data_IF_187596463907
#
_entry.id   IF_187596463907
#
_cell.length_a   1.000
_cell.length_b   1.000
_cell.length_c   1.000
_cell.angle_alpha   90.00
_cell.angle_beta   90.00
_cell.angle_gamma   90.00
#
_symmetry.space_group_name_H-M   'P 1'
#
loop_
_entity.id
_entity.type
_entity.pdbx_description
1 polymer ?
#
# COMPACT_ATOMS: atom_id res chain seq x y z
N UNK A 1 14.51 -26.27 19.91
CA UNK A 1 13.98 -25.93 18.37
C UNK A 1 13.74 -23.95 18.59
N UNK A 2 14.15 -23.44 17.97
CA UNK A 2 13.98 -21.67 17.96
C UNK A 2 12.97 -21.67 16.74
N UNK A 3 12.01 -20.64 17.26
CA UNK A 3 11.10 -20.02 16.32
C UNK A 3 11.46 -19.72 15.37
N UNK A 4 10.76 -20.44 14.32
CA UNK A 4 10.94 -20.04 12.70
C UNK A 4 10.67 -18.69 12.60
N UNK A 5 11.50 -17.02 12.48
CA UNK A 5 10.93 -16.32 12.33
C UNK A 5 10.61 -16.41 10.79
N UNK A 6 9.19 -16.87 10.06
CA UNK A 6 8.51 -16.65 9.08
C UNK A 6 8.91 -15.14 9.44
N UNK A 7 10.12 -14.66 8.23
CA UNK A 7 10.18 -13.23 7.55
C UNK A 7 8.88 -12.48 6.95
N UNK A 8 8.08 -12.04 7.70
CA UNK A 8 6.95 -11.72 7.41
C UNK A 8 7.29 -10.63 6.06
N UNK A 9 7.52 -10.58 4.61
CA UNK A 9 7.98 -9.72 4.01
C UNK A 9 7.13 -8.52 4.15
N UNK A 10 8.22 -7.48 4.14
CA UNK A 10 7.53 -5.99 4.55
C UNK A 10 6.77 -5.84 3.84
N UNK A 11 6.05 -5.15 4.68
CA UNK A 11 4.60 -4.43 3.62
C UNK A 11 5.09 -3.47 2.31
N UNK A 12 4.64 -3.78 1.48
CA UNK A 12 5.16 -2.82 0.30
C UNK A 12 4.69 -1.43 0.10
N UNK A 13 5.22 -0.29 0.55
CA UNK A 13 4.53 1.09 0.15
C UNK A 13 4.13 1.35 -1.50
N UNK A 14 2.69 1.44 -1.33
CA UNK A 14 1.97 1.84 -2.57
C UNK A 14 1.88 3.05 -2.98
N UNK A 15 1.97 4.25 -1.86
CA UNK A 15 1.67 5.78 -2.27
C UNK A 15 3.05 6.13 -0.64
N UNK A 16 3.52 7.61 -0.79
CA UNK A 16 4.71 7.66 0.14
C UNK A 16 4.42 9.55 -0.40
N UNK A 17 3.73 10.07 1.18
CA UNK A 17 4.10 11.52 0.99
C UNK A 17 3.14 12.55 -0.44
N UNK A 18 1.78 11.39 -0.55
CA UNK A 18 0.74 11.64 -1.91
C UNK A 18 1.51 10.92 -3.29
N UNK A 19 2.90 10.53 -3.07
CA UNK A 19 3.24 10.22 -4.62
C UNK A 19 2.76 8.57 -4.93
N UNK A 20 2.26 7.99 -5.73
CA UNK A 20 2.60 6.36 -5.82
C UNK A 20 3.58 6.22 -6.52
N UNK A 21 3.96 5.05 -5.59
CA UNK A 21 5.15 4.22 -6.17
C UNK A 21 4.91 3.09 -7.56
N UNK A 22 5.02 3.53 -8.58
CA UNK A 22 4.55 2.74 -9.62
C UNK A 22 5.62 1.45 -9.67
N UNK A 23 6.45 1.58 -9.94
CA UNK A 23 7.28 0.05 -9.32
C UNK A 23 7.67 -0.46 -8.76
N UNK A 24 6.14 -0.24 -7.19
CA UNK A 24 5.81 -1.04 -6.17
C UNK A 24 4.47 -1.74 -6.63
N UNK A 25 3.47 -0.91 -7.74
CA UNK A 25 2.43 -1.41 -8.28
C UNK A 25 2.78 -2.55 -9.42
N UNK A 26 3.86 -2.51 -10.20
CA UNK A 26 4.21 -3.24 -10.82
C UNK A 26 4.99 -4.45 -10.03
N UNK A 27 5.73 -4.63 -8.77
CA UNK A 27 5.59 -5.85 -8.22
C UNK A 27 4.71 -6.65 -8.05
N UNK A 28 3.58 -6.09 -7.41
CA UNK A 28 2.51 -6.75 -7.08
C UNK A 28 1.68 -6.69 -8.86
N UNK A 29 1.75 -6.84 -9.36
CA UNK A 29 0.78 -6.36 -11.32
C UNK A 29 -0.56 -6.24 -11.07
N UNK A 30 -0.57 -4.91 -10.53
CA UNK A 30 -1.31 -3.73 -10.10
C UNK A 30 -1.31 -2.51 -10.30
N UNK A 31 -2.02 -1.69 -10.87
CA UNK A 31 -1.90 -0.42 -11.68
C UNK A 31 -2.40 0.67 -10.95
N UNK A 32 -2.39 2.18 -11.15
CA UNK A 32 -2.73 3.38 -10.63
C UNK A 32 -4.12 3.08 -10.24
N UNK A 33 -4.69 2.83 -11.33
CA UNK A 33 -6.19 2.31 -11.38
C UNK A 33 -7.16 1.20 -10.11
N UNK A 34 -6.41 0.25 -10.07
CA UNK A 34 -6.35 -0.30 -9.18
C UNK A 34 -6.73 0.20 -7.98
N UNK A 35 -5.01 0.94 -7.69
CA UNK A 35 -4.89 1.38 -6.12
C UNK A 35 -6.18 2.49 -5.87
N UNK A 36 -6.64 3.37 -7.01
CA UNK A 36 -7.76 4.41 -7.24
C UNK A 36 -8.94 3.74 -6.29
N UNK A 37 -9.12 2.52 -7.23
CA UNK A 37 -10.10 1.91 -6.33
C UNK A 37 -10.05 1.78 -4.92
N UNK A 38 -8.67 1.17 -4.48
CA UNK A 38 -8.64 0.91 -3.23
C UNK A 38 -8.88 1.74 -2.27
N UNK A 39 -8.38 3.28 -2.11
CA UNK A 39 -8.42 4.20 -1.38
C UNK A 39 -9.65 4.73 -1.52
N UNK A 40 -10.30 4.23 -2.71
CA UNK A 40 -12.17 4.58 -3.17
C UNK A 40 -13.21 4.57 -1.80
N UNK A 41 -12.99 2.89 -1.83
CA UNK A 41 -13.39 2.23 -0.49
C UNK A 41 -12.95 2.76 0.40
N UNK A 42 -12.55 3.52 0.66
CA UNK A 42 -12.28 4.10 2.05
C UNK A 42 -12.47 5.50 1.88
N UNK A 43 -13.40 5.56 1.24
CA UNK A 43 -13.36 7.49 1.36
C UNK A 43 -12.73 8.28 0.80
N UNK A 44 -11.70 7.54 0.59
CA UNK A 44 -10.49 8.92 -0.10
C UNK A 44 -10.13 9.17 -1.51
N UNK A 45 -10.14 10.30 -1.91
CA UNK A 45 -10.17 10.90 -3.62
C UNK A 45 -9.38 11.01 -4.65
N UNK A 46 -8.03 11.39 -3.54
CA UNK A 46 -6.72 11.62 -3.93
C UNK A 46 -6.04 11.11 -3.18
N UNK A 47 -4.89 10.75 -4.19
CA UNK A 47 -3.38 9.83 -3.53
C UNK A 47 -2.70 11.18 -2.77
N UNK A 48 -2.76 12.75 -3.30
CA UNK A 48 -2.48 13.30 -2.04
C UNK A 48 -2.84 13.68 -0.85
N UNK A 49 -3.90 13.05 -0.51
CA UNK A 49 -4.51 12.78 1.07
C UNK A 49 -4.19 11.92 2.13
N UNK A 50 -3.10 11.42 0.98
CA UNK A 50 -2.70 10.32 1.84
C UNK A 50 -0.90 10.21 2.14
N UNK A 51 -0.80 10.40 3.30
CA UNK A 51 0.48 10.09 3.99
C UNK A 51 1.69 8.63 3.33
N UNK A 52 0.64 7.94 3.62
CA UNK A 52 1.07 6.27 3.39
C UNK A 52 0.59 5.29 3.34
N UNK A 53 0.47 4.59 2.33
CA UNK A 53 -0.31 3.41 2.14
C UNK A 53 0.76 2.08 1.75
N UNK A 54 0.56 1.28 2.21
CA UNK A 54 1.23 -0.12 2.12
C UNK A 54 0.49 -1.31 2.22
N UNK A 55 0.73 -2.22 1.31
CA UNK A 55 0.39 -3.61 0.92
C UNK A 55 1.28 -4.46 1.77
N UNK A 56 0.88 -6.14 2.83
CA UNK A 56 1.24 -7.06 3.14
C UNK A 56 1.40 -8.17 2.37
N UNK A 57 2.11 -9.00 2.70
CA UNK A 57 2.09 -10.27 1.62
C UNK A 57 0.51 -10.64 1.79
N UNK A 58 -0.52 -10.43 3.21
CA UNK A 58 -1.61 -11.00 3.10
C UNK A 58 -2.66 -10.36 2.64
N UNK A 59 -2.46 -9.18 1.65
CA UNK A 59 -3.90 -8.49 0.79
C UNK A 59 -3.87 -7.47 1.63
N UNK A 60 -3.06 -7.19 3.14
CA UNK A 60 -3.55 -6.42 3.90
C UNK A 60 -3.35 -5.15 3.73
N UNK A 61 -3.88 -4.24 3.32
CA UNK A 61 -3.55 -2.80 2.91
C UNK A 61 -3.49 -1.72 4.02
N UNK A 62 -2.61 -0.85 4.94
CA UNK A 62 -2.85 0.01 5.39
C UNK A 62 -2.59 1.30 4.87
N UNK A 63 -3.43 2.10 5.91
CA UNK A 63 -3.60 3.84 5.10
C UNK A 63 -3.30 4.45 6.15
N UNK A 64 -2.81 5.68 6.12
CA UNK A 64 -1.94 6.77 6.77
C UNK A 64 -2.58 8.51 6.26
N UNK A 65 -3.44 8.93 6.45
CA UNK A 65 -4.15 10.40 5.84
C UNK A 65 -2.83 11.36 6.59
N UNK A 66 -3.01 12.11 5.93
CA UNK A 66 -1.92 13.78 6.52
C UNK A 66 -3.25 14.88 7.15
N UNK A 67 -3.07 14.94 8.52
CA UNK A 67 -3.30 16.32 8.79
C UNK A 67 -3.53 17.65 7.81
#
# INVERSE_FOLDING_TARGET
MPAQIKYASLPLPLIMNGKVMDKNLEQISQTRFWLKNQIQFRGLKHFKEINLCTLDHKGRMYIVTGE
#
